data_IF_483883657519
#
_entry.id   IF_483883657519
#
_cell.length_a   1.000
_cell.length_b   1.000
_cell.length_c   1.000
_cell.angle_alpha   90.00
_cell.angle_beta   90.00
_cell.angle_gamma   90.00
#
_symmetry.space_group_name_H-M   'P 1'
#
loop_
_entity.id
_entity.type
_entity.pdbx_description
1 polymer ?
#
# COMPACT_ATOMS: atom_id res chain seq x y z
N UNK A 1 2.21 21.99 -4.67
CA UNK A 1 2.88 21.35 -3.92
C UNK A 1 3.90 20.38 -4.80
N UNK A 2 5.93 20.28 -5.04
CA UNK A 2 6.22 19.35 -6.04
C UNK A 2 6.08 17.99 -4.54
N UNK A 3 5.34 17.04 -5.12
CA UNK A 3 5.28 15.98 -4.53
C UNK A 3 6.54 15.11 -4.69
N UNK A 4 7.43 15.17 -3.24
CA UNK A 4 8.78 14.69 -3.23
C UNK A 4 8.38 13.26 -3.40
N UNK A 5 8.49 12.81 -3.89
CA UNK A 5 8.73 10.89 -4.04
C UNK A 5 9.51 10.38 -3.43
N UNK A 6 8.97 9.77 -2.28
CA UNK A 6 9.54 9.00 -1.19
C UNK A 6 10.79 7.50 -1.74
N UNK A 7 11.97 7.86 -1.70
CA UNK A 7 12.41 6.62 -2.44
C UNK A 7 12.86 5.75 -1.52
N UNK A 8 11.91 4.69 -2.47
CA UNK A 8 12.22 2.93 -1.40
C UNK A 8 13.52 2.55 -0.99
N UNK A 9 14.23 1.47 -0.13
CA UNK A 9 15.31 0.58 -0.01
C UNK A 9 15.17 -0.51 -0.98
N UNK A 10 16.30 -0.35 -1.42
CA UNK A 10 16.97 -1.38 -2.39
C UNK A 10 16.14 -2.55 -2.33
N UNK A 11 16.54 -3.16 -0.91
CA UNK A 11 15.78 -4.30 -0.27
C UNK A 11 14.59 -4.58 -0.22
N UNK A 12 13.53 -3.20 0.06
CA UNK A 12 11.93 -3.17 -0.22
C UNK A 12 11.67 -3.40 -1.82
N UNK A 13 12.47 -3.14 -2.65
CA UNK A 13 12.48 -3.27 -3.58
C UNK A 13 12.37 -4.74 -4.13
N UNK A 14 13.37 -5.32 -3.81
CA UNK A 14 13.52 -6.48 -3.96
C UNK A 14 12.36 -7.70 -3.54
N UNK A 15 12.00 -7.23 -2.28
CA UNK A 15 10.54 -7.99 -1.97
C UNK A 15 9.73 -7.87 -2.77
N UNK A 16 9.29 -6.78 -2.83
CA UNK A 16 8.53 -6.47 -3.62
C UNK A 16 8.52 -7.20 -5.09
N UNK A 17 9.42 -7.12 -5.70
CA UNK A 17 9.71 -7.71 -6.65
C UNK A 17 9.73 -9.84 -6.84
N UNK A 18 9.92 -9.68 -5.98
CA UNK A 18 10.11 -11.34 -5.30
C UNK A 18 8.58 -11.70 -5.02
N UNK A 19 7.93 -10.99 -4.90
CA UNK A 19 6.15 -11.21 -3.96
C UNK A 19 5.82 -11.15 -5.41
N UNK A 20 5.77 -9.68 -6.10
CA UNK A 20 5.03 -9.93 -7.54
C UNK A 20 4.09 -11.36 -8.29
N UNK A 21 4.87 -12.08 -8.98
CA UNK A 21 4.46 -13.74 -8.85
C UNK A 21 3.44 -14.31 -8.42
N UNK A 22 3.54 -14.06 -6.86
CA UNK A 22 2.37 -14.47 -6.26
C UNK A 22 1.32 -13.76 -5.76
N UNK A 23 1.37 -12.73 -5.95
CA UNK A 23 0.23 -11.46 -5.46
C UNK A 23 -0.69 -11.79 -6.81
N UNK A 24 -2.11 -13.15 -6.52
CA UNK A 24 -2.82 -13.37 -7.68
C UNK A 24 -4.00 -11.76 -7.40
N UNK A 25 -4.34 -11.04 -6.32
CA UNK A 25 -5.34 -10.04 -6.45
C UNK A 25 -4.47 -8.90 -7.45
N UNK A 26 -3.63 -9.31 -8.42
CA UNK A 26 -3.23 -8.12 -8.92
C UNK A 26 -3.27 -9.05 -10.54
N UNK A 27 -4.84 -8.83 -11.21
CA UNK A 27 -4.93 -8.60 -12.29
C UNK A 27 -4.31 -9.16 -13.86
N UNK A 28 -2.82 -8.26 -13.54
CA UNK A 28 -1.62 -8.42 -14.23
C UNK A 28 -0.56 -8.19 -13.18
N UNK A 29 -0.20 -8.98 -12.63
CA UNK A 29 0.85 -9.15 -11.87
C UNK A 29 1.74 -8.97 -12.34
N UNK A 30 2.52 -9.52 -13.50
CA UNK A 30 3.65 -9.22 -14.54
C UNK A 30 4.13 -7.71 -14.54
N UNK A 31 2.97 -6.68 -14.41
CA UNK A 31 3.04 -5.78 -14.85
C UNK A 31 2.99 -4.47 -13.73
N UNK A 32 2.39 -5.11 -12.62
CA UNK A 32 2.45 -4.49 -11.30
C UNK A 32 3.78 -3.29 -11.08
N UNK A 33 3.52 -1.98 -10.99
CA UNK A 33 4.24 -1.44 -10.32
C UNK A 33 4.75 -1.72 -9.01
N UNK A 34 5.71 -0.63 -8.17
CA UNK A 34 6.21 -0.95 -6.61
C UNK A 34 5.02 -0.59 -6.14
N UNK A 35 4.53 0.16 -6.46
CA UNK A 35 3.12 1.17 -5.75
C UNK A 35 1.68 0.24 -5.95
N UNK A 36 1.52 -0.26 -6.84
CA UNK A 36 0.54 -1.27 -6.88
C UNK A 36 0.85 -2.35 -5.61
N UNK A 37 2.15 -3.22 -5.95
CA UNK A 37 2.43 -4.23 -5.32
C UNK A 37 1.92 -3.68 -3.08
N UNK A 38 2.55 -2.50 -3.04
CA UNK A 38 2.96 -1.83 -1.92
C UNK A 38 1.52 -1.31 -0.67
N UNK A 39 0.78 -0.80 -2.48
CA UNK A 39 -0.68 -0.46 -1.91
C UNK A 39 -1.88 -1.88 -1.41
N UNK A 40 -1.75 -2.66 -2.17
CA UNK A 40 -2.21 -3.99 -2.15
C UNK A 40 -1.95 -4.95 -0.58
N UNK A 41 -0.77 -4.46 -0.53
CA UNK A 41 -0.20 -5.24 0.96
C UNK A 41 -0.62 -4.53 2.13
N UNK A 42 -0.84 -2.81 1.93
CA UNK A 42 -1.38 -2.06 2.61
C UNK A 42 -3.14 -2.25 3.08
N UNK A 43 -4.14 -2.42 1.86
CA UNK A 43 -5.37 -2.76 2.11
C UNK A 43 -5.58 -4.27 2.44
N UNK A 44 -4.45 -4.62 2.27
CA UNK A 44 -4.67 -6.67 3.15
C UNK A 44 -4.63 -6.24 4.65
N UNK A 45 -3.29 -5.65 5.04
CA UNK A 45 -3.26 -5.25 6.08
C UNK A 45 -4.20 -4.35 6.51
N UNK A 46 -5.03 -3.72 6.26
CA UNK A 46 -5.68 -2.84 7.12
C UNK A 46 -6.95 -3.83 7.02
N UNK A 47 -7.57 -4.41 5.71
CA UNK A 47 -8.71 -5.68 6.09
C UNK A 47 -8.59 -6.71 6.76
N UNK A 48 -7.57 -7.78 7.12
CA UNK A 48 -7.35 -8.83 7.14
C UNK A 48 -6.57 -8.69 8.56
N UNK A 49 -5.50 -7.93 8.80
CA UNK A 49 -4.71 -8.08 10.09
C UNK A 49 -5.25 -6.74 11.08
N UNK A 50 -5.77 -5.65 11.01
CA UNK A 50 -6.55 -4.78 11.89
C UNK A 50 -7.80 -5.55 12.53
N UNK A 51 -7.81 -5.56 14.05
CA UNK A 51 -9.15 -5.52 14.84
C UNK A 51 -10.26 -4.29 14.15
N UNK A 52 -11.91 -4.87 14.22
CA UNK A 52 -12.76 -3.98 13.63
C UNK A 52 -12.47 -2.49 14.18
N UNK A 53 -12.32 -2.17 15.43
CA UNK A 53 -12.37 -0.82 16.03
C UNK A 53 -10.88 -0.30 15.49
N UNK A 54 -9.72 -1.19 15.22
CA UNK A 54 -9.05 0.18 14.15
C UNK A 54 -8.97 0.07 12.89
N UNK A 55 -9.68 -0.25 12.47
CA UNK A 55 -10.39 -0.43 10.91
C UNK A 55 -10.85 1.34 10.88
N UNK A 56 -11.99 1.25 11.70
CA UNK A 56 -12.54 2.62 11.81
C UNK A 56 -11.58 3.58 12.57
N UNK A 57 -10.74 3.58 13.46
CA UNK A 57 -9.52 4.36 13.83
C UNK A 57 -8.93 4.66 12.58
N UNK A 58 -8.65 3.66 11.79
CA UNK A 58 -7.28 4.04 10.80
C UNK A 58 -8.20 4.54 9.67
N UNK A 59 -9.85 4.56 9.06
CA UNK A 59 -10.54 5.57 8.02
C UNK A 59 -10.36 6.47 8.60
N UNK A 60 -10.77 7.01 9.84
CA UNK A 60 -11.34 8.39 10.29
C UNK A 60 -9.80 8.69 10.01
N UNK A 61 -8.80 8.49 10.55
CA UNK A 61 -7.13 9.28 10.62
C UNK A 61 -7.01 9.57 9.21
N UNK A 62 -7.18 8.51 8.13
CA UNK A 62 -6.82 8.52 6.81
C UNK A 62 -7.68 9.73 5.53
N UNK A 63 -8.98 9.78 5.92
CA UNK A 63 -10.31 10.74 5.70
C UNK A 63 -9.32 12.31 6.24
N UNK A 64 -8.84 12.29 7.21
CA UNK A 64 -8.61 13.50 7.93
C UNK A 64 -7.44 14.01 7.35
N UNK A 65 -6.43 13.17 7.05
CA UNK A 65 -5.07 13.28 6.52
C UNK A 65 -4.88 13.57 4.93
N UNK A 66 -6.26 12.68 3.85
CA UNK A 66 -6.82 12.98 2.83
C UNK A 66 -6.98 14.90 2.71
N UNK A 67 -7.74 15.36 3.46
CA UNK A 67 -8.19 16.51 3.34
C UNK A 67 -7.34 17.55 3.93
N UNK A 68 -5.91 17.83 4.31
CA UNK A 68 -5.02 18.27 4.69
C UNK A 68 -3.73 18.03 2.79
N UNK A 69 -3.75 17.08 2.35
CA UNK A 69 -3.44 16.87 1.18
C UNK A 69 -3.49 18.20 0.13
N UNK A 70 -4.79 18.13 0.10
CA UNK A 70 -6.16 19.32 -1.15
C UNK A 70 -5.03 20.71 -0.04
#
# INVERSE_FOLDING_TARGET
KKTQTQRLSVTTILKCRTLQPFMTELERADKASIDDIISTLADYYIKEGLPDRQKDVFQGMYDLNLKRLD
#
